data_IF_174638497729
#
_entry.id   IF_174638497729
#
_cell.length_a   1.000
_cell.length_b   1.000
_cell.length_c   1.000
_cell.angle_alpha   90.00
_cell.angle_beta   90.00
_cell.angle_gamma   90.00
#
_symmetry.space_group_name_H-M   'P 1'
#
loop_
_entity.id
_entity.type
_entity.pdbx_description
1 polymer ?
#
# COMPACT_ATOMS: atom_id res chain seq x y z
N UNK A 1 22.06 -22.42 52.02
CA UNK A 1 22.20 -23.34 50.87
C UNK A 1 20.97 -22.82 49.49
N UNK A 2 20.96 -23.00 48.73
CA UNK A 2 20.23 -22.24 47.76
C UNK A 2 18.79 -23.33 47.13
N UNK A 3 17.84 -22.91 47.36
CA UNK A 3 16.61 -23.67 46.82
C UNK A 3 16.29 -23.54 45.34
N UNK A 4 16.74 -23.68 44.51
CA UNK A 4 16.44 -23.36 42.95
C UNK A 4 15.11 -23.37 42.62
N UNK A 5 14.03 -22.29 42.70
CA UNK A 5 12.96 -22.09 41.97
C UNK A 5 13.26 -21.95 40.48
N UNK A 6 12.36 -23.42 40.00
CA UNK A 6 12.41 -23.98 38.56
C UNK A 6 10.87 -22.91 38.19
N UNK A 7 11.13 -22.24 37.70
CA UNK A 7 10.06 -21.10 37.09
C UNK A 7 9.59 -21.83 35.83
N UNK A 8 8.72 -22.15 35.76
CA UNK A 8 8.15 -22.76 34.41
C UNK A 8 8.27 -21.14 33.66
N UNK A 9 9.17 -21.59 32.38
CA UNK A 9 8.82 -20.76 31.03
C UNK A 9 7.82 -20.55 30.85
N UNK A 10 7.05 -18.90 30.53
CA UNK A 10 5.55 -19.09 30.25
C UNK A 10 5.92 -19.42 28.78
N UNK A 11 4.60 -19.87 27.79
CA UNK A 11 4.66 -19.73 26.55
C UNK A 11 5.08 -19.13 26.08
N UNK A 12 6.35 -19.26 25.63
CA UNK A 12 7.05 -18.05 24.31
C UNK A 12 6.07 -18.25 23.23
N UNK A 13 5.79 -17.10 22.86
CA UNK A 13 5.06 -17.11 21.57
C UNK A 13 6.01 -17.19 20.55
N UNK A 14 6.39 -17.80 20.06
CA UNK A 14 7.09 -18.38 18.89
C UNK A 14 6.36 -17.23 17.78
N UNK A 15 7.19 -16.49 17.47
CA UNK A 15 7.08 -14.99 16.73
C UNK A 15 6.27 -16.46 15.35
N UNK A 16 5.23 -15.82 15.17
CA UNK A 16 4.61 -16.24 14.02
C UNK A 16 5.43 -15.78 12.22
N UNK A 17 5.98 -17.39 12.23
CA UNK A 17 6.91 -16.78 10.64
C UNK A 17 5.86 -15.99 9.74
N UNK A 18 6.03 -14.94 9.04
CA UNK A 18 5.49 -14.59 8.29
C UNK A 18 5.55 -15.49 6.69
N UNK A 19 4.74 -15.72 6.38
CA UNK A 19 4.71 -16.46 5.16
C UNK A 19 4.47 -15.33 3.95
N UNK A 20 5.94 -14.85 3.72
CA UNK A 20 6.15 -13.79 2.58
C UNK A 20 7.15 -14.24 1.65
N UNK A 21 6.98 -14.19 0.37
CA UNK A 21 7.84 -14.48 -0.22
C UNK A 21 8.72 -13.10 -1.35
N UNK A 22 9.21 -12.56 -0.79
CA UNK A 22 9.96 -11.74 -1.45
C UNK A 22 10.85 -11.65 -2.85
N UNK A 23 11.80 -13.08 -2.93
CA UNK A 23 12.66 -13.46 -4.13
C UNK A 23 13.81 -12.39 -3.83
N UNK A 24 14.08 -11.71 -2.89
CA UNK A 24 15.01 -10.48 -3.55
C UNK A 24 14.64 -9.65 -3.95
N UNK A 25 13.45 -9.50 -4.75
CA UNK A 25 12.91 -8.02 -5.84
C UNK A 25 12.64 -6.96 -5.29
N UNK A 26 12.43 -6.72 -3.84
CA UNK A 26 12.17 -5.97 -3.07
C UNK A 26 12.54 -4.34 -3.22
N UNK A 27 14.22 -4.81 -3.71
CA UNK A 27 14.50 -3.08 -4.55
C UNK A 27 14.18 -2.95 -5.73
N UNK A 28 13.88 -3.66 -6.52
CA UNK A 28 13.72 -3.45 -8.07
C UNK A 28 12.38 -3.26 -7.86
N UNK A 29 11.50 -3.46 -7.50
CA UNK A 29 10.05 -3.38 -7.10
C UNK A 29 9.78 -2.32 -6.91
N UNK A 30 10.49 -1.75 -5.61
CA UNK A 30 10.72 -0.32 -5.07
C UNK A 30 11.11 1.04 -6.15
N UNK A 31 11.96 0.12 -6.61
CA UNK A 31 12.57 1.46 -8.27
C UNK A 31 11.58 1.55 -8.86
N UNK A 32 11.22 0.61 -9.75
CA UNK A 32 10.17 0.73 -10.50
C UNK A 32 8.46 1.33 -10.21
N UNK A 33 7.87 1.39 -8.73
CA UNK A 33 7.41 2.13 -8.22
C UNK A 33 7.60 3.20 -8.43
N UNK A 34 9.05 3.98 -8.00
CA UNK A 34 9.34 4.83 -8.24
C UNK A 34 9.56 5.71 -10.17
N UNK A 35 9.80 4.99 -10.69
CA UNK A 35 10.38 5.27 -11.93
C UNK A 35 8.82 5.33 -12.19
N UNK A 36 7.75 4.66 -12.47
CA UNK A 36 5.85 5.13 -12.62
C UNK A 36 5.60 6.26 -11.92
N UNK A 37 5.60 6.63 -10.55
CA UNK A 37 5.20 8.01 -10.27
C UNK A 37 6.24 8.20 -9.05
N UNK A 38 7.21 9.12 -9.12
CA UNK A 38 8.33 9.59 -8.12
C UNK A 38 7.48 10.25 -6.78
N UNK A 39 7.70 9.66 -5.76
CA UNK A 39 7.48 10.30 -4.34
C UNK A 39 5.70 9.90 -3.92
N UNK A 40 4.84 9.38 -5.04
CA UNK A 40 3.69 9.40 -4.55
C UNK A 40 3.61 8.42 -3.44
N UNK A 41 4.03 7.26 -2.80
CA UNK A 41 4.12 6.45 -2.21
C UNK A 41 3.04 5.85 -2.83
N UNK A 42 1.81 5.33 -1.91
CA UNK A 42 0.53 4.91 -1.68
C UNK A 42 -0.70 5.69 -1.45
N UNK A 43 -0.36 6.96 -1.63
CA UNK A 43 -1.61 7.96 -1.97
C UNK A 43 -2.22 7.77 -2.73
N UNK A 44 -3.25 7.96 -2.44
CA UNK A 44 -4.81 7.98 -3.57
C UNK A 44 -5.65 8.21 -3.39
N UNK A 45 -6.19 9.15 -1.86
CA UNK A 45 -7.04 10.16 -1.84
C UNK A 45 -6.59 11.29 -0.89
N UNK A 46 -6.77 12.18 -1.26
CA UNK A 46 -6.53 13.70 -0.78
C UNK A 46 -6.55 13.42 1.46
N UNK A 47 -7.60 12.78 1.64
CA UNK A 47 -7.84 12.62 3.07
C UNK A 47 -7.06 11.93 3.95
N UNK A 48 -6.22 11.07 2.85
CA UNK A 48 -4.89 10.28 3.54
C UNK A 48 -3.42 11.31 4.20
N UNK A 49 -3.58 12.54 3.27
CA UNK A 49 -2.45 13.48 3.60
C UNK A 49 -3.42 15.02 4.91
N UNK A 50 -4.41 14.54 4.72
CA UNK A 50 -4.77 15.31 5.74
C UNK A 50 -4.79 14.63 7.29
N UNK A 51 -4.93 13.32 6.85
CA UNK A 51 -5.14 12.64 8.36
C UNK A 51 -3.42 12.91 9.21
N UNK A 52 -2.79 12.56 8.28
CA UNK A 52 -1.19 12.28 8.33
C UNK A 52 -0.35 14.05 8.79
N UNK A 53 -1.02 14.79 8.25
CA UNK A 53 -1.29 16.20 8.50
C UNK A 53 -1.65 16.43 9.97
N UNK A 54 -2.85 16.61 9.95
CA UNK A 54 -3.81 16.82 11.47
C UNK A 54 -2.61 16.36 12.31
N UNK A 55 -2.34 14.51 12.43
CA UNK A 55 -2.14 13.44 13.48
C UNK A 55 -0.34 14.55 13.78
N UNK A 56 0.04 15.08 13.07
CA UNK A 56 1.76 16.01 12.77
C UNK A 56 1.57 17.00 13.51
N UNK A 57 0.37 17.95 13.27
CA UNK A 57 -0.07 19.26 13.60
C UNK A 57 -0.65 18.88 15.19
N UNK A 58 -1.27 18.23 15.62
CA UNK A 58 -2.10 18.08 16.97
C UNK A 58 -0.69 17.46 17.94
N UNK A 59 0.23 16.36 17.51
CA UNK A 59 1.24 16.47 18.58
C UNK A 59 2.31 17.52 18.54
N UNK A 60 2.57 18.64 17.49
CA UNK A 60 2.89 19.86 17.54
C UNK A 60 2.52 20.47 18.58
N UNK A 61 1.28 20.38 18.72
CA UNK A 61 0.48 21.71 19.61
C UNK A 61 1.00 20.92 21.01
N UNK A 62 0.09 20.11 21.02
CA UNK A 62 0.54 18.96 22.35
C UNK A 62 1.99 19.35 23.30
N UNK A 63 2.90 19.39 22.36
CA UNK A 63 4.60 19.89 22.31
C UNK A 63 4.85 20.99 23.04
N UNK A 64 4.09 22.45 22.61
CA UNK A 64 3.85 23.99 22.77
C UNK A 64 2.59 23.79 24.59
N UNK A 65 2.57 22.85 25.07
CA UNK A 65 1.75 22.97 26.47
C UNK A 65 2.67 21.56 26.76
N UNK A 66 3.93 21.12 26.96
CA UNK A 66 4.78 20.74 27.30
C UNK A 66 4.42 18.64 27.60
N UNK A 67 3.44 18.59 26.58
CA UNK A 67 2.92 17.24 26.79
C UNK A 67 3.59 16.10 25.69
N UNK A 68 4.12 15.16 25.38
CA UNK A 68 4.98 14.04 24.41
C UNK A 68 4.25 13.34 23.88
N UNK A 69 3.62 13.19 23.01
CA UNK A 69 2.87 12.30 22.44
C UNK A 69 3.71 11.84 20.93
N UNK A 70 3.06 10.24 20.70
CA UNK A 70 4.11 9.35 19.94
C UNK A 70 3.04 10.40 18.52
N UNK A 71 3.70 10.34 17.25
CA UNK A 71 2.89 11.11 16.17
C UNK A 71 2.14 9.80 15.97
N UNK A 72 2.53 8.82 15.88
CA UNK A 72 1.98 7.07 15.03
C UNK A 72 0.87 7.00 16.15
N UNK A 73 0.64 7.13 17.03
CA UNK A 73 0.02 7.14 18.08
C UNK A 73 -1.21 8.09 17.98
N UNK A 74 -1.19 9.41 17.96
CA UNK A 74 -1.79 10.14 17.59
C UNK A 74 -2.40 9.87 16.11
N UNK A 75 -1.72 9.47 15.05
CA UNK A 75 -2.27 9.17 13.79
C UNK A 75 -3.29 7.51 14.24
N UNK A 76 -2.85 6.88 14.78
CA UNK A 76 -3.70 5.87 14.68
C UNK A 76 -5.09 5.99 15.54
N UNK A 77 -5.06 6.79 16.09
CA UNK A 77 -6.41 7.26 17.18
C UNK A 77 -7.38 8.44 15.76
N UNK A 78 -6.46 9.11 15.07
CA UNK A 78 -7.37 9.62 14.17
C UNK A 78 -7.64 9.19 12.76
N UNK A 79 -6.73 7.88 12.19
CA UNK A 79 -7.68 7.67 11.36
C UNK A 79 -8.55 6.33 11.69
N UNK A 80 -8.36 5.72 13.05
CA UNK A 80 -9.85 5.09 13.76
C UNK A 80 -10.98 5.43 13.86
N UNK A 81 -10.67 6.76 13.97
CA UNK A 81 -12.08 7.83 14.95
C UNK A 81 -12.50 8.28 13.25
N UNK A 82 -11.59 8.34 12.48
CA UNK A 82 -12.26 9.12 11.00
C UNK A 82 -12.84 7.67 10.13
N UNK A 83 -12.40 6.64 10.54
CA UNK A 83 -13.05 5.23 9.84
C UNK A 83 -14.46 4.96 10.70
N UNK A 84 -14.47 4.90 11.89
CA UNK A 84 -15.69 4.65 12.79
C UNK A 84 -16.86 5.80 12.26
N UNK A 85 -16.34 7.19 12.22
CA UNK A 85 -17.15 8.28 11.51
C UNK A 85 -17.85 7.51 10.37
N UNK A 86 -16.90 7.21 9.41
CA UNK A 86 -17.27 7.12 8.36
C UNK A 86 -18.28 5.54 7.63
N UNK A 87 -18.17 4.91 8.57
CA UNK A 87 -18.86 3.70 9.00
C UNK A 87 -20.58 3.66 9.60
N UNK A 88 -20.29 5.01 10.54
CA UNK A 88 -21.69 5.82 10.61
C UNK A 88 -22.44 6.20 9.88
N UNK A 89 -21.45 6.88 8.98
CA UNK A 89 -22.90 7.55 7.97
C UNK A 89 -22.97 7.18 6.83
N UNK A 90 -22.10 5.50 6.56
CA UNK A 90 -22.77 4.90 5.32
C UNK A 90 -23.36 3.49 5.69
N UNK A 91 -23.90 3.39 7.47
CA UNK A 91 -24.60 2.84 7.73
C UNK A 91 -23.78 0.79 7.42
N UNK A 92 -22.73 1.35 7.56
CA UNK A 92 -21.71 -0.37 7.78
C UNK A 92 -21.10 -0.54 6.50
N UNK A 93 -21.51 -0.08 5.66
CA UNK A 93 -20.85 -0.56 3.84
C UNK A 93 -19.57 -0.40 3.48
N UNK A 94 -19.26 -1.26 3.01
CA UNK A 94 -17.66 -1.38 2.34
C UNK A 94 -17.45 -0.04 1.58
N UNK A 95 -16.52 0.15 1.89
CA UNK A 95 -15.71 1.83 1.13
C UNK A 95 -14.19 1.24 1.09
N UNK A 96 -13.33 1.54 -0.54
CA UNK A 96 -12.17 1.48 -0.54
C UNK A 96 -11.55 2.59 0.18
N UNK A 97 -12.06 3.00 1.40
CA UNK A 97 -11.41 4.48 1.63
C UNK A 97 -11.61 3.78 3.29
N UNK A 98 -11.87 3.36 3.88
CA UNK A 98 -12.77 2.94 5.13
C UNK A 98 -11.42 1.52 5.12
N UNK A 99 -10.92 1.76 6.34
CA UNK A 99 -10.45 -0.23 6.78
C UNK A 99 -10.71 -0.53 8.28
N UNK A 100 -10.40 -1.30 8.71
CA UNK A 100 -10.93 -1.90 9.58
C UNK A 100 -12.33 -2.70 10.55
N UNK A 101 -13.02 -2.36 9.42
CA UNK A 101 -14.76 -3.23 9.27
C UNK A 101 -14.83 -3.67 10.73
N UNK A 102 -14.09 -4.93 10.56
CA UNK A 102 -14.47 -6.21 11.23
C UNK A 102 -13.80 -5.67 12.63
N UNK A 103 -12.66 -4.83 13.15
CA UNK A 103 -12.24 -5.01 14.13
C UNK A 103 -13.12 -3.33 15.50
N UNK A 104 -13.73 -2.29 14.56
CA UNK A 104 -14.27 -1.17 14.95
C UNK A 104 -15.68 -1.82 15.23
N UNK A 105 -15.89 -1.27 16.99
CA UNK A 105 -16.98 -1.13 17.60
C UNK A 105 -18.43 -0.31 16.99
N UNK A 106 -19.89 -1.18 17.09
CA UNK A 106 -20.50 -0.58 16.57
C UNK A 106 -21.41 0.44 17.19
N UNK A 107 -20.65 0.64 18.38
CA UNK A 107 -21.29 1.84 19.56
C UNK A 107 -21.22 2.58 19.27
N UNK A 108 -22.45 3.06 20.24
CA UNK A 108 -22.48 5.01 19.64
C UNK A 108 -21.49 6.08 20.39
N UNK A 109 -20.88 5.16 21.83
CA UNK A 109 -19.90 6.01 22.62
C UNK A 109 -18.48 5.98 21.64
N UNK A 110 -17.81 7.73 21.62
CA UNK A 110 -16.91 7.72 21.32
C UNK A 110 -15.91 7.13 22.28
N UNK A 111 -14.86 6.50 21.28
CA UNK A 111 -13.77 6.10 21.69
C UNK A 111 -12.59 6.88 22.06
N UNK A 112 -12.12 6.61 23.93
CA UNK A 112 -11.13 7.34 24.27
C UNK A 112 -9.99 6.86 23.56
N UNK A 113 -9.01 8.36 23.67
CA UNK A 113 -8.00 8.39 23.06
C UNK A 113 -6.87 7.02 23.17
N UNK A 114 -6.74 6.98 24.92
CA UNK A 114 -6.35 4.97 24.96
C UNK A 114 -6.00 3.97 24.40
N UNK A 115 -7.70 4.30 24.05
CA UNK A 115 -7.68 3.35 23.15
C UNK A 115 -7.83 2.81 21.93
N UNK A 116 -7.83 4.55 21.25
CA UNK A 116 -7.97 4.36 19.68
C UNK A 116 -6.03 4.15 19.43
N UNK A 117 -5.93 4.84 19.98
CA UNK A 117 -4.16 4.88 19.72
C UNK A 117 -3.28 3.37 19.91
N UNK A 118 -4.14 2.77 20.33
CA UNK A 118 -3.34 1.07 20.27
C UNK A 118 -3.34 0.44 18.45
N UNK A 119 -1.93 -0.06 18.18
CA UNK A 119 -1.74 -0.40 17.05
C UNK A 119 -2.75 -1.78 16.67
N UNK A 120 -3.23 -2.29 17.52
CA UNK A 120 -4.60 -3.64 17.09
C UNK A 120 -5.69 -2.66 16.99
N UNK A 121 -6.01 -1.61 17.39
CA UNK A 121 -7.28 -1.20 17.73
C UNK A 121 -8.04 -0.98 16.60
N UNK A 122 -7.96 -0.64 15.12
CA UNK A 122 -8.34 -0.36 14.26
C UNK A 122 -8.23 -1.44 12.74
N UNK A 123 -6.69 -2.19 12.72
CA UNK A 123 -6.00 -2.24 12.07
C UNK A 123 -4.70 -2.57 12.01
N UNK A 124 -4.17 -3.34 11.37
CA UNK A 124 -2.55 -3.66 12.06
C UNK A 124 -1.95 -3.13 10.76
N UNK A 125 -1.99 -2.70 9.66
CA UNK A 125 -1.68 -1.56 8.57
C UNK A 125 -2.54 -0.42 8.41
N UNK A 126 -1.88 0.78 9.31
CA UNK A 126 -3.01 1.72 8.82
C UNK A 126 -2.84 2.88 7.48
N UNK A 127 -3.42 3.30 7.55
CA UNK A 127 -3.03 4.05 6.07
C UNK A 127 -2.33 4.91 6.09
N UNK A 128 -1.76 5.28 6.70
CA UNK A 128 -0.66 6.34 6.96
C UNK A 128 0.89 5.34 6.35
N UNK A 129 0.96 4.11 6.33
CA UNK A 129 1.92 3.22 6.31
C UNK A 129 2.18 2.88 4.82
N UNK A 130 1.05 3.37 3.62
CA UNK A 130 1.67 3.59 2.58
C UNK A 130 1.69 5.17 2.15
N UNK A 131 1.42 6.34 2.94
CA UNK A 131 1.18 7.32 2.47
C UNK A 131 2.70 8.48 2.93
N UNK A 132 3.91 7.82 3.78
CA UNK A 132 4.84 8.09 4.76
C UNK A 132 6.05 8.98 3.70
N UNK A 133 6.25 8.38 2.54
CA UNK A 133 7.37 9.15 1.34
C UNK A 133 6.21 9.89 0.67
N UNK A 134 4.99 10.01 0.41
CA UNK A 134 4.34 10.98 -0.42
C UNK A 134 4.47 12.04 0.39
N UNK A 135 4.46 12.31 2.39
CA UNK A 135 4.68 13.52 2.77
C UNK A 135 5.79 14.24 2.96
N UNK A 136 6.82 14.30 3.00
CA UNK A 136 7.92 15.04 2.13
C UNK A 136 7.85 15.62 0.65
N UNK A 137 7.22 14.80 -0.24
CA UNK A 137 7.19 14.83 -1.21
C UNK A 137 6.37 15.84 -1.47
N UNK A 138 5.36 15.67 -0.84
CA UNK A 138 4.36 17.06 -1.00
C UNK A 138 4.76 18.33 -0.15
N UNK A 139 5.84 18.42 1.06
CA UNK A 139 6.09 19.35 1.33
C UNK A 139 5.63 19.01 2.86
N UNK A 140 4.68 18.51 3.04
CA UNK A 140 3.95 18.52 4.40
C UNK A 140 4.49 18.23 5.81
N UNK A 141 5.90 17.10 5.45
CA UNK A 141 7.05 16.99 6.17
C UNK A 141 8.04 17.16 6.03
N UNK A 142 8.58 17.49 7.17
CA UNK A 142 10.69 17.69 7.19
C UNK A 142 10.69 16.16 7.78
N UNK A 143 11.19 15.98 6.83
CA UNK A 143 12.41 14.35 6.79
C UNK A 143 13.04 13.92 7.27
N UNK A 144 14.24 14.03 8.80
CA UNK A 144 15.09 13.88 8.95
C UNK A 144 15.61 12.17 8.72
N UNK A 145 14.81 11.16 8.50
CA UNK A 145 14.44 9.94 8.58
C UNK A 145 13.50 9.81 7.54
N UNK A 146 13.36 8.08 6.95
CA UNK A 146 12.62 7.87 6.55
C UNK A 146 10.98 7.11 6.95
N UNK A 147 11.17 7.39 8.85
CA UNK A 147 10.14 6.68 9.54
C UNK A 147 9.05 8.18 9.72
N UNK A 148 7.75 8.01 9.76
CA UNK A 148 6.66 8.94 9.94
C UNK A 148 7.18 9.22 11.84
N UNK A 149 7.59 8.83 12.64
CA UNK A 149 7.35 9.26 13.83
C UNK A 149 9.04 10.00 14.15
N UNK A 150 9.09 10.03 13.07
CA UNK A 150 10.44 10.94 13.36
C UNK A 150 10.45 12.29 12.22
N UNK A 151 9.39 12.58 11.30
CA UNK A 151 8.45 13.96 11.04
C UNK A 151 8.49 15.03 11.95
N UNK A 152 8.30 16.34 11.07
CA UNK A 152 8.12 17.23 11.66
C UNK A 152 7.40 18.00 10.88
N UNK A 153 6.10 18.38 11.30
CA UNK A 153 5.17 19.22 10.94
C UNK A 153 5.57 20.50 9.70
N UNK A 154 5.77 20.82 8.80
CA UNK A 154 6.41 22.10 7.93
C UNK A 154 5.18 23.17 8.16
N UNK A 155 5.63 24.33 7.40
CA UNK A 155 4.85 25.61 7.15
C UNK A 155 3.58 25.29 6.41
N UNK A 156 4.03 24.49 5.39
CA UNK A 156 3.31 24.33 4.26
C UNK A 156 2.32 23.40 4.34
N UNK A 157 2.90 22.69 5.66
CA UNK A 157 1.54 21.46 6.53
C UNK A 157 0.56 22.68 7.15
N UNK A 158 0.78 23.05 7.78
CA UNK A 158 -0.03 24.37 8.50
C UNK A 158 -0.81 25.31 7.84
N UNK A 159 -0.19 25.61 6.42
CA UNK A 159 -1.32 26.02 5.17
C UNK A 159 -2.37 25.49 4.58
N UNK A 160 -1.89 23.99 4.47
CA UNK A 160 -2.84 23.12 4.04
C UNK A 160 -3.67 22.55 5.10
N UNK A 161 -3.40 22.53 6.26
CA UNK A 161 -4.39 22.25 7.52
C UNK A 161 -5.42 23.81 7.40
N UNK A 162 -5.15 25.21 7.33
CA UNK A 162 -5.71 26.33 6.95
C UNK A 162 -6.83 25.89 6.03
N UNK A 163 -6.49 25.63 4.88
CA UNK A 163 -7.42 25.49 3.67
C UNK A 163 -8.66 24.57 4.52
N UNK A 164 -8.13 23.16 4.39
CA UNK A 164 -9.05 21.93 4.59
C UNK A 164 -9.50 21.89 5.80
N UNK A 165 -9.27 22.59 7.06
CA UNK A 165 -9.99 22.49 8.17
C UNK A 165 -9.89 23.59 9.50
N UNK A 166 -9.33 24.66 8.93
CA UNK A 166 -9.29 25.53 9.50
C UNK A 166 -10.36 26.81 9.88
N UNK A 167 -11.86 26.72 9.19
CA UNK A 167 -12.89 27.05 9.62
C UNK A 167 -13.78 26.43 10.32
N UNK A 168 -13.20 25.06 10.92
CA UNK A 168 -14.09 23.99 11.28
C UNK A 168 -13.61 24.07 12.68
N UNK A 169 -14.77 24.42 13.98
CA UNK A 169 -14.73 24.63 15.00
C UNK A 169 -15.65 23.38 15.99
N UNK A 170 -15.48 23.30 17.23
CA UNK A 170 -16.07 22.48 17.79
C UNK A 170 -16.51 23.05 19.60
N UNK A 171 -17.42 23.43 19.04
CA UNK A 171 -17.87 25.01 20.41
C UNK A 171 -17.56 25.79 20.17
N UNK A 172 -16.38 26.27 21.28
CA UNK A 172 -15.42 27.32 21.05
C UNK A 172 -14.16 27.42 20.97
N UNK A 173 -13.47 25.74 20.50
CA UNK A 173 -12.01 25.62 20.44
C UNK A 173 -12.15 24.97 18.69
N UNK A 174 -10.92 25.66 18.72
CA UNK A 174 -10.56 24.87 16.76
C UNK A 174 -10.09 23.69 17.18
N UNK A 175 -10.57 23.05 15.89
CA UNK A 175 -10.58 21.58 15.60
C UNK A 175 -9.13 20.81 16.47
N UNK A 176 -8.04 21.30 16.38
CA UNK A 176 -7.04 20.63 16.20
C UNK A 176 -6.28 20.92 18.13
N UNK A 177 -7.15 22.44 18.30
CA UNK A 177 -7.28 22.08 20.21
C UNK A 177 -8.56 21.12 20.28
N UNK A 178 -9.26 20.94 20.18
CA UNK A 178 -10.20 19.81 20.75
C UNK A 178 -9.81 18.46 20.19
N UNK A 179 -8.79 17.94 19.20
CA UNK A 179 -8.81 16.97 19.25
C UNK A 179 -6.98 16.93 20.60
N UNK A 180 -6.16 17.87 20.70
CA UNK A 180 -5.45 18.12 21.79
C UNK A 180 -6.01 17.56 23.40
N UNK A 181 -7.11 18.69 23.01
CA UNK A 181 -7.99 17.78 24.76
C UNK A 181 -8.47 17.03 24.58
N UNK A 182 -9.00 15.77 23.69
CA UNK A 182 -9.44 14.80 23.91
C UNK A 182 -7.96 13.50 23.60
N UNK A 183 -6.92 13.90 23.40
CA UNK A 183 -5.39 13.45 23.72
C UNK A 183 -5.65 13.36 25.34
N UNK A 184 -5.62 14.30 25.48
CA UNK A 184 -5.18 14.63 27.08
C UNK A 184 -6.32 13.79 27.97
N UNK A 185 -7.63 12.93 27.66
CA UNK A 185 -8.33 12.18 27.70
C UNK A 185 -10.03 13.46 28.17
N UNK A 186 -9.58 14.09 27.42
CA UNK A 186 -11.38 14.63 27.51
C UNK A 186 -12.05 14.09 26.30
N UNK A 187 -13.49 13.95 26.56
CA UNK A 187 -14.61 13.24 25.99
C UNK A 187 -14.42 13.56 24.40
N UNK A 188 -14.43 12.75 23.22
CA UNK A 188 -14.44 13.29 21.79
C UNK A 188 -16.03 13.43 21.82
N UNK A 189 -16.06 15.05 20.83
CA UNK A 189 -17.17 15.01 20.15
C UNK A 189 -17.28 14.75 18.79
N UNK A 190 -17.69 13.50 18.68
CA UNK A 190 -17.00 13.09 17.13
C UNK A 190 -18.57 13.00 16.14
N UNK A 191 -19.36 13.17 17.25
CA UNK A 191 -20.23 13.73 16.24
C UNK A 191 -20.83 14.86 16.37
N UNK A 192 -20.24 16.01 16.20
CA UNK A 192 -20.36 17.26 15.95
C UNK A 192 -20.05 17.52 14.30
N UNK A 193 -20.60 18.49 13.72
CA UNK A 193 -20.83 18.75 12.37
C UNK A 193 -18.96 18.76 11.59
N UNK A 194 -18.27 20.22 13.14
CA UNK A 194 -16.90 20.15 12.83
C UNK A 194 -16.11 18.71 12.74
N UNK A 195 -16.18 18.26 13.78
CA UNK A 195 -15.48 16.79 13.71
C UNK A 195 -15.61 16.10 12.31
N UNK A 196 -17.16 15.61 12.04
CA UNK A 196 -17.43 14.98 10.76
C UNK A 196 -16.60 15.30 9.56
N UNK A 197 -17.23 16.54 9.28
CA UNK A 197 -16.54 17.54 8.44
C UNK A 197 -15.27 17.20 8.10
N UNK A 198 -14.50 17.45 9.05
CA UNK A 198 -12.90 16.94 8.89
C UNK A 198 -12.64 15.67 8.99
N UNK A 199 -13.16 14.89 9.60
CA UNK A 199 -12.48 13.09 9.95
C UNK A 199 -13.12 12.67 8.85
N UNK A 200 -14.81 12.57 8.83
CA UNK A 200 -15.71 11.48 7.63
C UNK A 200 -14.46 11.68 6.31
N UNK A 201 -14.19 10.16 5.97
CA UNK A 201 -13.60 9.38 4.83
C UNK A 201 -13.82 9.29 3.29
N UNK A 202 -15.39 9.85 3.62
CA UNK A 202 -16.19 9.72 2.70
C UNK A 202 -16.91 11.14 1.98
N UNK A 203 -16.36 11.93 3.05
CA UNK A 203 -16.09 13.42 2.21
C UNK A 203 -15.23 13.79 1.85
N UNK A 204 -15.33 14.91 0.28
CA UNK A 204 -14.58 15.58 -0.31
C UNK A 204 -13.43 16.54 0.13
N UNK A 205 -11.91 16.91 -0.16
CA UNK A 205 -11.44 17.99 0.38
C UNK A 205 -12.05 19.20 -0.06
N UNK A 206 -12.31 20.26 0.60
CA UNK A 206 -12.57 21.50 0.13
C UNK A 206 -12.06 22.18 -1.01
N UNK A 207 -12.46 22.77 -1.78
CA UNK A 207 -11.75 23.01 -3.18
C UNK A 207 -10.34 23.74 -3.09
N UNK A 208 -10.16 25.23 -1.91
CA UNK A 208 -9.33 25.37 -1.75
C UNK A 208 -7.91 24.07 -1.29
N UNK A 209 -8.38 23.15 -0.27
CA UNK A 209 -7.49 22.02 -0.16
C UNK A 209 -7.26 21.42 -1.32
N UNK A 210 -7.64 20.68 -2.53
CA UNK A 210 -7.86 20.49 -3.51
C UNK A 210 -6.70 20.67 -4.59
N UNK A 211 -7.18 22.41 -4.82
CA UNK A 211 -6.34 23.17 -5.17
C UNK A 211 -4.62 23.15 -4.45
N UNK A 212 -4.63 23.50 -3.65
CA UNK A 212 -3.00 23.29 -3.01
C UNK A 212 -2.65 22.18 -3.04
N UNK A 213 -3.44 20.90 -2.57
CA UNK A 213 -2.51 19.44 -2.75
C UNK A 213 -2.22 19.06 -3.95
N UNK A 214 -2.91 19.45 -5.40
CA UNK A 214 -3.00 19.25 -6.93
C UNK A 214 -1.32 20.10 -6.81
N UNK A 215 -1.37 21.64 -6.29
CA UNK A 215 -0.11 21.96 -6.48
C UNK A 215 1.14 21.74 -5.59
N UNK A 216 0.80 21.26 -4.49
CA UNK A 216 2.27 20.59 -3.90
C UNK A 216 2.50 19.16 -4.66
N UNK A 217 1.35 18.21 -5.25
CA UNK A 217 1.64 17.19 -5.96
C UNK A 217 2.95 17.87 -7.05
N UNK A 218 2.29 18.70 -7.64
CA UNK A 218 3.06 18.70 -9.15
C UNK A 218 4.06 19.66 -8.89
N UNK A 219 4.30 20.59 -7.76
CA UNK A 219 5.89 21.13 -7.64
C UNK A 219 6.77 20.18 -6.87
N UNK A 220 6.59 19.10 -5.77
CA UNK A 220 7.69 17.93 -5.32
C UNK A 220 8.68 18.64 -4.88
N UNK A 221 8.46 19.23 -3.45
CA UNK A 221 9.27 19.26 -2.73
C UNK A 221 10.70 19.16 -2.59
N UNK A 222 10.55 17.67 -2.46
CA UNK A 222 11.88 17.18 -2.33
C UNK A 222 12.16 16.07 -3.37
N UNK A 223 11.56 16.46 -4.15
CA UNK A 223 11.97 15.61 -5.71
C UNK A 223 12.50 16.50 -6.50
N UNK A 224 13.74 15.58 -7.62
CA UNK A 224 14.64 16.42 -8.52
C UNK A 224 13.43 17.14 -9.50
N UNK A 225 14.18 17.51 -10.88
CA UNK A 225 13.53 18.32 -11.99
C UNK A 225 12.82 17.32 -12.65
N UNK A 226 13.54 16.51 -13.35
CA UNK A 226 13.29 15.17 -13.67
C UNK A 226 12.04 14.38 -13.20
N UNK A 227 12.37 14.35 -11.66
CA UNK A 227 11.14 13.33 -11.36
C UNK A 227 9.83 14.60 -11.41
N UNK A 228 10.58 15.20 -10.71
CA UNK A 228 8.50 16.21 -10.72
C UNK A 228 8.43 16.71 -11.97
N UNK A 229 9.44 16.56 -13.39
CA UNK A 229 8.56 16.15 -14.76
C UNK A 229 8.17 14.49 -15.09
N UNK A 230 8.22 13.67 -14.41
CA UNK A 230 8.07 12.66 -14.57
C UNK A 230 6.47 12.71 -14.30
N UNK A 231 6.43 12.65 -13.14
CA UNK A 231 5.08 13.39 -12.02
C UNK A 231 4.32 13.97 -13.04
N UNK A 232 4.49 15.07 -13.23
CA UNK A 232 3.63 16.02 -14.35
C UNK A 232 2.70 15.14 -15.34
N UNK A 233 3.47 15.15 -15.88
CA UNK A 233 3.25 13.81 -17.20
C UNK A 233 2.57 12.80 -16.95
N UNK A 234 2.89 12.23 -16.06
CA UNK A 234 1.79 11.44 -15.44
C UNK A 234 0.43 11.53 -15.44
N UNK A 235 0.63 12.86 -14.23
CA UNK A 235 -1.15 13.67 -14.26
C UNK A 235 -1.46 14.10 -15.61
N UNK A 236 -0.74 14.36 -16.77
CA UNK A 236 -1.06 14.71 -18.04
C UNK A 236 -2.08 13.75 -18.30
N UNK A 237 -1.06 12.66 -18.28
CA UNK A 237 -2.17 11.34 -18.79
C UNK A 237 -2.95 11.23 -17.99
N UNK A 238 -3.09 11.14 -16.95
CA UNK A 238 -4.30 10.74 -16.31
C UNK A 238 -5.60 11.71 -16.64
N UNK A 239 -5.37 13.30 -16.90
CA UNK A 239 -6.53 14.25 -17.35
C UNK A 239 -6.24 13.55 -18.59
N UNK A 240 -6.00 13.22 -19.59
CA UNK A 240 -5.91 12.39 -20.98
C UNK A 240 -7.10 11.81 -21.21
N UNK A 241 -6.64 10.85 -20.05
CA UNK A 241 -7.23 9.32 -20.00
C UNK A 241 -9.09 9.82 -19.06
N UNK A 242 -8.97 10.43 -18.56
CA UNK A 242 -10.07 11.18 -17.80
C UNK A 242 -11.42 11.35 -19.05
N UNK A 243 -10.44 12.29 -20.07
CA UNK A 243 -11.12 13.55 -20.69
C UNK A 243 -11.71 12.07 -21.94
N UNK A 244 -10.99 11.41 -22.59
CA UNK A 244 -10.98 9.97 -22.84
C UNK A 244 -10.58 8.82 -22.97
N UNK A 245 -11.61 8.22 -21.97
CA UNK A 245 -11.61 6.57 -21.34
C UNK A 245 -10.63 5.79 -22.71
N UNK A 246 -11.40 6.16 -23.83
CA UNK A 246 -10.75 4.55 -24.74
C UNK A 246 -9.51 5.13 -25.56
N UNK A 247 -8.81 6.35 -25.08
CA UNK A 247 -7.40 6.93 -25.25
C UNK A 247 -6.27 5.47 -24.67
N UNK A 248 -6.46 4.42 -23.80
CA UNK A 248 -5.68 3.44 -23.52
C UNK A 248 -4.37 2.81 -24.69
N UNK A 249 -3.57 3.08 -24.20
CA UNK A 249 -2.25 2.66 -25.03
C UNK A 249 -2.18 1.18 -23.80
N UNK A 250 -2.29 0.41 -25.14
CA UNK A 250 -1.63 -1.09 -24.66
C UNK A 250 -0.45 -1.00 -24.04
N UNK A 251 -0.03 -1.75 -23.00
CA UNK A 251 1.67 -1.79 -22.95
C UNK A 251 2.64 -2.39 -23.79
N UNK A 252 1.84 -2.96 -24.83
CA UNK A 252 3.11 -3.59 -25.50
C UNK A 252 2.69 -2.12 -27.17
N UNK A 253 2.43 -1.19 -27.30
CA UNK A 253 2.66 -0.51 -27.56
C UNK A 253 4.26 0.63 -27.57
N UNK A 254 4.94 0.65 -28.72
CA UNK A 254 6.34 1.20 -28.34
C UNK A 254 6.03 2.72 -28.60
N UNK A 255 5.19 3.33 -28.97
CA UNK A 255 5.05 5.02 -28.71
C UNK A 255 4.39 4.90 -27.24
N UNK A 256 3.64 4.34 -26.74
CA UNK A 256 2.67 4.56 -25.80
C UNK A 256 1.96 6.15 -25.64
N UNK A 257 1.93 6.76 -24.59
CA UNK A 257 0.83 7.66 -24.57
C UNK A 257 1.73 8.98 -24.88
N UNK A 258 0.74 9.79 -25.61
CA UNK A 258 1.87 11.43 -26.01
C UNK A 258 2.11 12.02 -24.83
N UNK A 259 1.66 12.33 -23.51
CA UNK A 259 2.14 13.05 -22.21
C UNK A 259 3.52 12.69 -22.15
N UNK A 260 3.91 11.08 -21.90
CA UNK A 260 5.02 10.57 -21.29
C UNK A 260 6.20 10.49 -22.54
N UNK A 261 7.45 10.68 -21.65
CA UNK A 261 8.58 10.65 -22.42
C UNK A 261 9.07 8.88 -23.05
N UNK A 262 9.82 8.55 -23.79
CA UNK A 262 9.69 7.39 -24.36
C UNK A 262 10.40 6.43 -23.38
N UNK A 263 11.32 7.28 -22.16
CA UNK A 263 11.83 6.39 -21.22
C UNK A 263 10.99 6.24 -20.22
N UNK A 264 10.17 7.14 -19.70
CA UNK A 264 9.16 6.79 -18.81
C UNK A 264 8.32 6.13 -19.25
N UNK A 265 8.10 5.64 -20.49
CA UNK A 265 6.78 4.98 -20.73
C UNK A 265 7.67 3.19 -20.70
N UNK A 266 8.65 3.03 -21.70
CA UNK A 266 9.86 2.26 -21.17
C UNK A 266 9.94 1.52 -19.39
N UNK A 267 10.43 2.40 -18.87
CA UNK A 267 10.02 2.01 -17.41
C UNK A 267 8.59 1.44 -16.94
N UNK A 268 7.78 1.86 -17.19
CA UNK A 268 6.19 1.60 -16.82
C UNK A 268 6.52 -0.13 -17.44
N UNK A 269 6.66 -0.47 -18.38
CA UNK A 269 6.17 -1.43 -19.29
C UNK A 269 7.72 -2.59 -18.76
N UNK A 270 8.79 -2.18 -18.31
CA UNK A 270 9.50 -2.72 -17.84
C UNK A 270 9.08 -3.61 -16.15
N UNK A 271 8.69 -2.44 -15.84
CA UNK A 271 8.03 -2.53 -14.36
C UNK A 271 6.92 -3.44 -13.97
N UNK A 272 5.78 -3.30 -14.95
CA UNK A 272 4.69 -4.42 -15.61
C UNK A 272 5.17 -5.97 -15.61
N UNK A 273 6.15 -6.00 -16.68
CA UNK A 273 6.71 -7.33 -17.03
C UNK A 273 7.16 -7.53 -15.79
N UNK A 274 7.95 -6.88 -14.85
CA UNK A 274 8.97 -7.37 -13.94
C UNK A 274 7.71 -8.57 -12.69
N UNK A 275 6.88 -7.52 -12.58
CA UNK A 275 5.39 -7.91 -12.18
C UNK A 275 5.08 -8.89 -12.18
N UNK A 276 4.95 -9.57 -13.65
CA UNK A 276 4.59 -10.58 -14.24
C UNK A 276 5.97 -11.67 -13.79
N UNK A 277 7.05 -11.97 -14.03
CA UNK A 277 8.11 -11.97 -13.59
C UNK A 277 7.40 -12.60 -12.42
N UNK A 278 7.50 -11.73 -11.64
CA UNK A 278 7.61 -12.15 -9.88
C UNK A 278 6.22 -12.85 -9.67
N UNK A 279 5.05 -12.98 -10.70
CA UNK A 279 3.86 -13.52 -9.99
C UNK A 279 4.12 -14.93 -10.38
N UNK A 280 4.51 -15.04 -11.64
CA UNK A 280 5.17 -16.81 -12.78
C UNK A 280 6.32 -17.41 -11.48
N UNK A 281 6.80 -16.67 -10.75
CA UNK A 281 7.76 -17.40 -10.06
C UNK A 281 7.41 -17.34 -8.53
N UNK A 282 6.08 -17.12 -8.28
CA UNK A 282 5.22 -17.66 -6.89
C UNK A 282 4.84 -18.41 -7.48
N UNK A 283 4.15 -18.66 -8.49
CA UNK A 283 3.54 -19.86 -9.36
C UNK A 283 4.01 -21.16 -8.73
N UNK A 284 5.38 -20.88 -9.63
CA UNK A 284 6.25 -22.20 -9.65
C UNK A 284 6.30 -22.50 -8.39
N UNK A 285 6.27 -21.62 -7.30
CA UNK A 285 6.73 -22.24 -5.83
C UNK A 285 5.59 -22.50 -5.38
N UNK A 286 4.47 -21.86 -5.55
CA UNK A 286 2.71 -22.87 -4.99
C UNK A 286 2.87 -24.41 -5.74
N UNK A 287 2.86 -24.00 -6.83
CA UNK A 287 3.08 -25.47 -7.63
C UNK A 287 4.01 -26.53 -6.59
N UNK A 288 4.71 -26.06 -5.93
CA UNK A 288 6.03 -27.15 -5.61
C UNK A 288 5.57 -27.40 -4.58
N UNK A 289 4.71 -26.27 -3.65
CA UNK A 289 3.99 -26.60 -2.35
C UNK A 289 3.08 -27.40 -1.83
N UNK A 290 1.87 -27.62 -3.23
CA UNK A 290 0.62 -28.33 -3.99
C UNK A 290 1.47 -30.21 -3.84
N UNK A 291 2.91 -29.78 -4.77
CA UNK A 291 3.04 -31.25 -4.79
C UNK A 291 3.93 -31.69 -3.66
N UNK A 292 4.40 -30.81 -3.06
CA UNK A 292 5.33 -31.42 -1.93
C UNK A 292 3.67 -32.19 -0.39
N UNK A 293 2.61 -31.29 -0.94
CA UNK A 293 1.58 -32.09 0.35
C UNK A 293 0.74 -32.92 -0.11
N UNK A 294 0.90 -33.42 -1.58
CA UNK A 294 0.60 -34.63 -1.92
C UNK A 294 1.70 -36.22 -1.80
N UNK A 295 2.71 -35.81 -1.28
CA UNK A 295 3.83 -36.72 -1.10
C UNK A 295 3.73 -37.43 0.14
N UNK A 296 3.90 -38.04 0.57
CA UNK A 296 4.27 -38.99 1.40
C UNK A 296 5.28 -38.74 2.66
N UNK A 297 6.96 -38.11 1.82
CA UNK A 297 7.88 -37.98 2.09
C UNK A 297 8.03 -36.55 2.24
N UNK A 298 7.55 -35.59 1.45
CA UNK A 298 7.19 -34.42 1.30
C UNK A 298 8.57 -33.50 1.19
N UNK A 299 9.12 -34.47 0.10
CA UNK A 299 10.01 -34.04 -0.86
C UNK A 299 10.53 -33.89 -2.09
N UNK A 300 10.43 -32.85 -3.34
CA UNK A 300 10.90 -33.15 -4.49
C UNK A 300 12.50 -33.06 -4.83
N UNK A 301 13.28 -34.01 -5.76
CA UNK A 301 13.95 -33.89 -6.76
C UNK A 301 14.07 -32.82 -7.66
N UNK A 302 15.05 -32.08 -7.22
CA UNK A 302 15.44 -30.56 -7.89
C UNK A 302 16.02 -31.12 -9.48
N UNK A 303 16.89 -32.44 -9.34
CA UNK A 303 17.40 -32.98 -10.75
C UNK A 303 16.56 -34.08 -10.89
N UNK A 304 15.59 -34.28 -10.72
CA UNK A 304 14.75 -35.12 -11.11
C UNK A 304 13.80 -34.95 -12.29
N UNK A 305 12.86 -36.02 -12.78
CA UNK A 305 11.70 -36.08 -13.47
C UNK A 305 10.87 -34.90 -12.72
N UNK A 306 10.59 -33.66 -13.19
CA UNK A 306 9.72 -32.86 -12.31
C UNK A 306 8.20 -32.69 -12.59
N UNK A 307 7.15 -32.64 -11.88
CA UNK A 307 5.48 -33.04 -12.22
C UNK A 307 5.32 -31.85 -13.07
N UNK A 308 4.39 -32.30 -13.96
CA UNK A 308 3.92 -31.22 -15.29
C UNK A 308 3.50 -30.26 -14.73
N UNK A 309 2.97 -30.10 -13.64
CA UNK A 309 2.10 -28.57 -12.84
C UNK A 309 3.53 -27.72 -12.80
N UNK A 310 4.66 -28.29 -12.41
CA UNK A 310 6.22 -27.10 -11.75
C UNK A 310 6.16 -27.28 -13.02
N UNK A 311 6.72 -27.75 -14.09
CA UNK A 311 7.24 -27.73 -15.63
C UNK A 311 6.53 -26.80 -16.29
N UNK A 312 4.93 -26.70 -16.16
CA UNK A 312 4.25 -25.83 -17.20
C UNK A 312 4.30 -24.40 -16.47
N UNK A 313 4.53 -24.27 -15.21
CA UNK A 313 4.92 -23.02 -14.07
C UNK A 313 6.33 -22.42 -14.41
N UNK A 314 7.25 -23.54 -14.81
CA UNK A 314 8.62 -23.15 -15.30
C UNK A 314 8.93 -22.36 -16.57
N UNK A 315 8.01 -23.04 -17.77
CA UNK A 315 7.78 -22.51 -18.64
C UNK A 315 7.33 -21.53 -19.09
N UNK A 316 6.21 -21.17 -18.42
CA UNK A 316 5.40 -19.73 -17.96
C UNK A 316 6.36 -18.80 -17.53
N UNK A 317 7.33 -19.32 -16.53
CA UNK A 317 8.16 -18.08 -15.89
C UNK A 317 9.37 -17.72 -17.11
N UNK A 318 9.83 -18.72 -17.53
CA UNK A 318 11.09 -18.51 -18.61
C UNK A 318 10.08 -17.58 -19.76
N UNK A 319 9.02 -17.38 -20.10
CA UNK A 319 8.29 -16.46 -21.37
C UNK A 319 8.01 -15.40 -20.61
N UNK A 320 7.65 -15.15 -19.63
CA UNK A 320 8.03 -13.80 -18.86
C UNK A 320 9.00 -13.34 -18.58
N UNK A 321 10.46 -13.86 -18.44
CA UNK A 321 11.37 -13.60 -18.41
C UNK A 321 12.21 -13.11 -19.22
N UNK A 322 11.91 -13.76 -20.66
CA UNK A 322 12.30 -13.39 -21.78
C UNK A 322 11.63 -12.24 -22.59
N UNK A 323 10.54 -12.13 -22.12
CA UNK A 323 9.86 -10.68 -21.88
C UNK A 323 10.50 -9.81 -21.85
N UNK A 324 10.58 -10.21 -20.58
CA UNK A 324 11.32 -8.77 -19.65
C UNK A 324 12.75 -8.41 -20.22
N UNK A 325 13.85 -9.25 -20.18
CA UNK A 325 14.91 -8.85 -20.87
C UNK A 325 15.15 -8.72 -22.66
N UNK A 326 13.90 -8.83 -22.98
CA UNK A 326 14.15 -8.46 -24.79
C UNK A 326 13.86 -6.56 -24.22
N UNK A 327 13.14 -6.65 -23.58
CA UNK A 327 13.00 -4.86 -23.29
C UNK A 327 14.72 -4.13 -22.99
N UNK A 328 15.46 -4.89 -22.73
CA UNK A 328 16.74 -4.30 -22.48
C UNK A 328 16.89 -3.17 -21.55
N UNK A 329 16.20 -3.06 -20.51
CA UNK A 329 16.39 -1.93 -19.70
C UNK A 329 17.44 -2.03 -18.60
N UNK A 330 17.99 -0.99 -17.83
CA UNK A 330 19.18 -1.42 -17.28
C UNK A 330 19.29 -2.00 -15.80
N UNK A 331 18.26 -2.28 -15.23
CA UNK A 331 17.96 -2.44 -13.81
C UNK A 331 18.84 -3.62 -13.60
N UNK A 332 20.21 -3.46 -12.77
CA UNK A 332 20.59 -4.69 -12.60
C UNK A 332 20.45 -6.06 -12.02
N UNK A 333 19.18 -5.62 -10.80
CA UNK A 333 18.66 -6.73 -10.33
C UNK A 333 17.35 -7.42 -10.90
N UNK A 334 16.44 -6.48 -11.54
CA UNK A 334 15.89 -7.04 -12.56
C UNK A 334 16.41 -8.18 -13.65
N UNK A 335 17.49 -7.61 -13.99
CA UNK A 335 18.36 -8.34 -15.20
C UNK A 335 19.02 -9.69 -14.63
N UNK A 336 19.61 -9.54 -13.80
CA UNK A 336 19.69 -10.60 -13.10
C UNK A 336 18.82 -11.54 -12.36
N UNK A 337 17.99 -11.33 -12.00
CA UNK A 337 16.67 -12.23 -11.73
C UNK A 337 16.06 -12.58 -12.95
N UNK A 338 15.68 -11.79 -13.99
CA UNK A 338 15.20 -12.66 -14.75
C UNK A 338 16.29 -13.38 -16.14
N UNK A 339 16.90 -13.40 -15.57
CA UNK A 339 18.46 -14.20 -16.74
C UNK A 339 18.17 -15.54 -16.06
N UNK A 340 18.52 -15.38 -14.55
CA UNK A 340 18.68 -16.38 -13.33
C UNK A 340 16.95 -17.42 -14.19
N UNK A 341 16.06 -16.99 -14.58
CA UNK A 341 14.49 -17.68 -14.94
C UNK A 341 14.47 -18.21 -15.97
N UNK A 342 16.07 -17.98 -17.23
CA UNK A 342 15.79 -18.58 -18.36
C UNK A 342 16.56 -19.57 -18.87
N UNK A 343 16.93 -19.79 -17.50
CA UNK A 343 18.55 -21.35 -17.20
C UNK A 343 17.09 -22.95 -17.68
N UNK A 344 18.14 -23.98 -17.17
CA UNK A 344 17.76 -24.91 -17.23
C UNK A 344 16.50 -25.51 -16.02
N UNK A 345 15.35 -26.31 -15.93
CA UNK A 345 14.16 -26.30 -15.19
C UNK A 345 15.09 -26.22 -13.90
N UNK A 346 15.96 -27.39 -13.68
CA UNK A 346 16.51 -27.59 -11.94
C UNK A 346 17.01 -26.27 -11.55
N UNK A 347 18.49 -25.41 -12.58
CA UNK A 347 18.61 -24.35 -12.37
C UNK A 347 17.62 -23.69 -11.49
N UNK A 348 16.62 -22.69 -12.48
CA UNK A 348 15.54 -21.97 -12.28
C UNK A 348 14.91 -22.59 -10.98
N UNK A 349 14.28 -23.37 -10.46
CA UNK A 349 13.83 -24.17 -9.50
C UNK A 349 15.34 -24.08 -8.40
N UNK A 350 16.23 -24.70 -8.45
CA UNK A 350 17.27 -24.34 -7.27
C UNK A 350 17.60 -22.90 -6.85
N UNK A 351 17.43 -21.91 -8.15
CA UNK A 351 17.33 -20.36 -7.42
C UNK A 351 15.72 -20.04 -6.89
N UNK A 352 15.18 -20.69 -7.60
CA UNK A 352 13.80 -19.91 -6.45
C UNK A 352 13.77 -20.41 -4.89
N UNK A 353 14.49 -21.62 -4.80
CA UNK A 353 14.07 -22.03 -3.65
C UNK A 353 15.29 -21.61 -2.44
N UNK A 354 16.50 -21.21 -3.20
CA UNK A 354 17.20 -20.19 -2.37
C UNK A 354 16.94 -19.29 -2.02
N UNK A 355 15.93 -18.62 -3.10
CA UNK A 355 15.29 -17.26 -2.27
C UNK A 355 14.44 -17.04 -1.79
N UNK A 356 13.59 -18.16 -1.80
CA UNK A 356 12.10 -18.08 -0.81
C UNK A 356 12.43 -18.36 1.02
N UNK A 357 13.68 -19.95 1.12
CA UNK A 357 14.23 -20.28 2.25
C UNK A 357 13.15 -20.32 3.33
N UNK A 358 11.94 -19.56 3.26
CA UNK A 358 11.05 -19.42 4.51
C UNK A 358 9.91 -20.64 4.11
N UNK A 359 9.44 -20.59 2.81
CA UNK A 359 8.06 -21.48 2.74
C UNK A 359 8.52 -23.04 2.17
N UNK A 360 9.55 -23.19 1.49
CA UNK A 360 10.46 -23.94 1.20
C UNK A 360 11.83 -23.80 0.90
N UNK A 361 12.27 -24.98 0.91
CA UNK A 361 14.06 -24.78 2.09
C UNK A 361 14.76 -25.61 0.48
N UNK A 362 15.95 -25.64 -0.11
CA UNK A 362 16.72 -26.35 -0.37
C UNK A 362 17.44 -26.96 0.51
N UNK A 363 17.20 -28.02 0.34
CA UNK A 363 18.53 -29.28 1.53
C UNK A 363 18.87 -30.63 0.67
N UNK A 364 19.71 -30.75 0.30
CA UNK A 364 20.53 -31.83 -0.64
C UNK A 364 20.14 -31.94 -2.13
N UNK A 365 19.70 -30.88 -2.41
CA UNK A 365 19.40 -30.67 -3.87
C UNK A 365 17.78 -31.22 -4.07
N UNK A 366 17.17 -31.15 -2.97
CA UNK A 366 15.39 -31.62 -2.33
C UNK A 366 14.95 -30.47 -2.39
N UNK A 367 13.50 -29.82 -2.72
CA UNK A 367 12.91 -29.11 -2.33
C UNK A 367 12.20 -29.47 -1.37
N UNK A 368 12.19 -28.95 0.25
CA UNK A 368 11.65 -29.32 1.47
C UNK A 368 10.83 -28.33 1.97
N UNK A 369 9.92 -29.24 3.06
CA UNK A 369 9.09 -27.56 4.18
C UNK A 369 9.80 -27.04 4.34
N UNK A 370 9.88 -25.45 4.37
CA UNK A 370 10.28 -24.46 5.29
C UNK A 370 9.35 -24.25 6.79
N UNK A 371 9.96 -23.66 7.60
CA UNK A 371 9.39 -23.16 8.42
C UNK A 371 7.52 -22.73 8.28
N UNK A 372 7.17 -21.80 7.78
CA UNK A 372 6.43 -21.06 6.85
C UNK A 372 5.92 -22.11 6.05
N UNK A 373 5.89 -23.28 6.15
CA UNK A 373 4.99 -24.42 4.87
C UNK A 373 3.84 -24.47 5.79
N UNK A 374 2.73 -24.81 4.65
CA UNK A 374 1.52 -24.82 5.20
C UNK A 374 0.47 -26.20 3.79
N UNK A 375 1.35 -26.30 3.24
CA UNK A 375 1.03 -27.58 2.07
C UNK A 375 -0.30 -26.94 1.53
N UNK A 376 -0.88 -26.31 1.75
CA UNK A 376 -1.84 -25.31 0.79
C UNK A 376 -0.99 -23.82 0.66
N UNK A 377 -0.94 -23.36 -0.72
CA UNK A 377 -1.00 -22.03 -1.57
C UNK A 377 -2.00 -21.33 -0.83
N UNK A 378 -1.99 -19.96 -0.38
CA UNK A 378 -2.86 -19.16 -0.22
C UNK A 378 -4.05 -19.22 -1.54
N UNK A 379 -4.91 -19.59 -1.93
CA UNK A 379 -5.73 -19.38 -2.38
C UNK A 379 -5.85 -18.36 -3.28
N UNK A 380 -5.71 -17.95 -4.47
CA UNK A 380 -5.46 -17.02 -4.88
C UNK A 380 -7.10 -16.31 -5.07
N UNK A 381 -7.65 -15.99 -3.46
CA UNK A 381 -8.77 -14.98 -3.78
C UNK A 381 -7.25 -13.66 -3.69
N UNK A 382 -7.38 -12.70 -4.56
CA UNK A 382 -6.71 -11.47 -4.26
C UNK A 382 -6.14 -11.21 -3.22
N UNK A 383 -5.30 -11.58 -2.41
CA UNK A 383 -5.53 -11.20 -0.93
C UNK A 383 -5.22 -12.05 -0.08
N UNK A 384 -3.76 -12.41 0.16
CA UNK A 384 -3.39 -12.94 1.59
C UNK A 384 -1.78 -12.45 2.00
N UNK A 385 -1.65 -11.46 1.83
CA UNK A 385 -0.60 -10.82 2.71
C UNK A 385 -0.87 -10.09 4.00
N UNK A 386 -1.76 -11.44 4.64
CA UNK A 386 -2.21 -11.50 5.66
C UNK A 386 -3.31 -10.49 5.98
N UNK A 387 -4.26 -11.45 7.03
CA UNK A 387 -5.83 -10.87 7.14
C UNK A 387 -5.19 -9.44 8.04
N UNK A 388 -6.14 -8.19 7.22
CA UNK A 388 -6.07 -6.84 7.41
C UNK A 388 -6.27 -6.00 6.44
N UNK A 389 -6.03 -6.82 4.90
CA UNK A 389 -6.02 -5.56 3.78
C UNK A 389 -7.08 -5.91 2.95
N UNK A 390 -8.48 -6.85 3.81
CA UNK A 390 -9.67 -6.98 2.81
C UNK A 390 -10.78 -5.72 2.22
N UNK A 391 -9.97 -4.74 2.32
CA UNK A 391 -11.18 -3.89 1.26
C UNK A 391 -10.01 -3.19 0.20
N UNK A 392 -8.84 -2.97 0.07
CA UNK A 392 -8.78 -1.88 -0.44
C UNK A 392 -7.53 -2.59 -2.11
N UNK A 393 -7.46 -3.83 -2.20
CA UNK A 393 -7.01 -4.22 -3.48
C UNK A 393 -8.05 -5.23 -4.30
N UNK A 394 -9.23 -5.95 -3.80
CA UNK A 394 -10.70 -6.50 -4.68
C UNK A 394 -11.29 -5.23 -5.59
N UNK A 395 -11.69 -4.40 -5.03
CA UNK A 395 -12.29 -2.89 -5.56
C UNK A 395 -11.45 -2.39 -6.77
N UNK A 396 -10.45 -2.34 -6.98
CA UNK A 396 -9.41 -1.59 -8.02
C UNK A 396 -9.55 -2.13 -9.23
N UNK A 397 -10.21 -3.40 -9.72
CA UNK A 397 -10.30 -3.58 -10.88
C UNK A 397 -11.36 -3.13 -11.69
N UNK A 398 -11.14 -2.91 -13.32
CA UNK A 398 -11.46 -2.06 -14.02
C UNK A 398 -11.37 -0.80 -13.90
N UNK A 399 -10.20 -0.40 -13.59
CA UNK A 399 -9.45 1.37 -13.97
C UNK A 399 -9.68 1.38 -15.26
N UNK A 400 -9.69 2.54 -16.19
CA UNK A 400 -9.11 2.77 -17.83
C UNK A 400 -7.59 2.76 -17.63
N UNK A 401 -7.36 1.54 -16.83
CA UNK A 401 -5.29 1.95 -17.19
C UNK A 401 -4.57 0.06 -17.90
N UNK A 402 -3.85 -0.10 -18.15
CA UNK A 402 -3.21 -1.19 -18.66
C UNK A 402 -3.18 -2.38 -18.03
N UNK A 403 -3.60 -3.60 -17.79
CA UNK A 403 -3.48 -4.63 -16.72
C UNK A 403 -1.77 -4.63 -16.80
N UNK A 404 -1.92 -5.17 -15.22
CA UNK A 404 -0.24 -5.37 -14.65
C UNK A 404 0.25 -4.03 -14.48
N UNK A 405 -0.38 -2.63 -14.71
CA UNK A 405 1.02 -1.28 -14.63
C UNK A 405 0.89 -1.40 -12.90
N UNK A 406 2.11 -0.31 -12.83
CA UNK A 406 2.20 0.29 -11.20
C UNK A 406 1.15 -0.21 -10.72
N UNK A 407 1.03 -0.12 -9.16
CA UNK A 407 -0.27 0.57 -8.76
C UNK A 407 -0.27 1.76 -8.16
N UNK A 408 1.01 2.63 -8.21
CA UNK A 408 1.32 3.83 -8.31
C UNK A 408 0.43 4.94 -9.61
N UNK A 409 0.44 4.36 -10.41
CA UNK A 409 -0.17 4.51 -11.66
C UNK A 409 -2.03 4.64 -11.28
N UNK A 410 -2.18 3.05 -11.27
CA UNK A 410 -3.87 3.38 -10.58
C UNK A 410 -4.04 4.39 -9.37
N UNK A 411 -3.45 4.48 -8.12
CA UNK A 411 -3.36 5.40 -7.40
C UNK A 411 -3.19 7.13 -8.04
N UNK A 412 -2.60 6.95 -8.52
CA UNK A 412 -2.80 8.74 -9.34
C UNK A 412 -3.80 8.66 -9.87
N UNK A 413 -4.05 7.75 -10.88
CA UNK A 413 -5.54 8.29 -11.25
C UNK A 413 -6.66 8.32 -10.54
N UNK A 414 -6.98 7.68 -9.27
CA UNK A 414 -7.48 7.75 -8.06
C UNK A 414 -7.41 9.11 -7.08
N UNK A 415 -6.70 9.57 -7.14
CA UNK A 415 -6.23 10.89 -6.79
C UNK A 415 -6.50 12.21 -7.33
N UNK A 416 -6.58 12.05 -8.86
CA UNK A 416 -6.84 12.52 -9.98
C UNK A 416 -8.48 13.14 -9.89
N UNK A 417 -9.02 12.04 -9.84
CA UNK A 417 -10.51 11.43 -9.77
C UNK A 417 -10.88 12.60 -7.69
N UNK A 418 -10.06 12.36 -6.67
CA UNK A 418 -10.79 13.00 -6.03
C UNK A 418 -10.10 14.56 -5.80
N UNK A 419 -9.05 14.77 -6.72
CA UNK A 419 -8.83 16.30 -7.01
C UNK A 419 -9.87 17.28 -7.66
N UNK A 420 -10.44 16.37 -8.43
CA UNK A 420 -11.95 17.09 -9.37
C UNK A 420 -12.81 16.90 -8.91
N UNK A 421 -12.91 15.82 -7.86
CA UNK A 421 -14.35 16.00 -6.87
C UNK A 421 -15.19 14.96 -7.49
N UNK A 422 -14.91 13.90 -8.34
CA UNK A 422 -15.71 12.74 -9.20
C UNK A 422 -15.38 11.54 -8.52
N UNK A 423 -14.45 11.07 -7.26
CA UNK A 423 -13.77 9.79 -6.79
C UNK A 423 -15.74 9.20 -6.03
N UNK A 424 -16.14 9.71 -5.53
CA UNK A 424 -17.44 9.47 -4.91
C UNK A 424 -18.07 8.32 -6.15
N UNK A 425 -18.49 9.31 -7.26
CA UNK A 425 -19.76 9.04 -8.73
C UNK A 425 -18.62 7.47 -8.78
N UNK A 426 -17.42 7.34 -9.13
CA UNK A 426 -16.01 6.64 -9.46
C UNK A 426 -16.11 5.54 -8.93
N UNK A 427 -16.12 5.65 -7.71
CA UNK A 427 -16.12 4.29 -6.84
C UNK A 427 -17.66 3.77 -6.85
N UNK A 428 -18.74 4.32 -6.53
CA UNK A 428 -20.23 3.67 -6.63
C UNK A 428 -20.84 3.55 -8.04
N UNK A 429 -20.15 3.57 -9.14
CA UNK A 429 -20.39 3.06 -10.18
C UNK A 429 -19.59 1.74 -10.68
N UNK A 430 -18.32 1.51 -10.07
CA UNK A 430 -17.61 0.20 -10.05
C UNK A 430 -18.58 -0.80 -9.13
N UNK A 431 -18.87 -0.54 -7.91
CA UNK A 431 -19.37 -1.17 -6.55
C UNK A 431 -20.56 -1.95 -7.36
N UNK A 432 -21.63 -1.33 -8.14
CA UNK A 432 -22.41 -1.19 -8.77
C UNK A 432 -22.14 -2.19 -9.81
N UNK A 433 -20.86 -2.20 -10.89
CA UNK A 433 -20.94 -2.76 -11.62
C UNK A 433 -19.92 -4.30 -11.77
N UNK A 434 -19.44 -4.34 -10.22
CA UNK A 434 -18.85 -5.71 -9.68
C UNK A 434 -20.17 -6.40 -9.20
N UNK A 435 -20.91 -5.76 -8.45
CA UNK A 435 -22.18 -6.43 -7.97
C UNK A 435 -23.21 -7.22 -8.99
N UNK A 436 -23.06 -6.35 -10.23
CA UNK A 436 -23.83 -7.02 -11.77
C UNK A 436 -22.95 -8.13 -12.17
N UNK A 437 -21.46 -8.33 -12.22
CA UNK A 437 -20.92 -9.25 -12.64
C UNK A 437 -21.02 -10.62 -11.85
N UNK A 438 -20.87 -10.36 -10.85
CA UNK A 438 -20.98 -11.76 -9.58
C UNK A 438 -22.44 -12.46 -9.86
#
# INVERSE_FOLDING_TARGET
MAGSDWGLLGPDRVPSNRRTRTLGLGRAVRRFNELAVPGLGGLWYGRQALYAALAMAVAKRLRTWNIRQSHIEVANAIEAVACTIGYHHNGWRPDWRMRGRQKLSRDTTAPSFKQASRSSYYVSQPMRMSTAQALPSLGLALAPSVRFNAFECSEEADVFLGSSIGHLSVGKNSLVDHLCYWVMGSPLRWKSAGVVAALNPLEGLDEDARHWLRHALLKGATLTEQQCQRRKAAWDWMACLHAEPGSIASLDDVQGPAQLDAAHWHDLRAGTKLVDVRNAAVAVLDSVEVELDARQRRFLQVDGTLPLAVRQALQALAVHAQSFLALNHFDEDANRFCSECVGTEADVLRALLRRDDQVLCLVDDCARPGPAYSGRPPVVEKGEQGADEEIAETGRNGLPLPAGISYRVENLHLLYLDLAGELDEAITTRNAASEATA
#
